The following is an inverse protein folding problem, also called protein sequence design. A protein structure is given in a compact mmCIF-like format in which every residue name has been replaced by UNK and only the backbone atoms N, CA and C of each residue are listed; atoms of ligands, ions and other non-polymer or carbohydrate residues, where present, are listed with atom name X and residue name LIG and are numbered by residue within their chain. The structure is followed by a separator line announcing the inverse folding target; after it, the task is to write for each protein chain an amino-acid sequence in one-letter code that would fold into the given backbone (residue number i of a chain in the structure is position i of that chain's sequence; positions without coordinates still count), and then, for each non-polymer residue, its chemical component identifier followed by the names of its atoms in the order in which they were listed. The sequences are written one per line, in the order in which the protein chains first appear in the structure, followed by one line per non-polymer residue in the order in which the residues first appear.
data_IF_053531468583
#
_entry.id   IF_053531468583
#
_cell.length_a   1.000
_cell.length_b   1.000
_cell.length_c   1.000
_cell.angle_alpha   90.00
_cell.angle_beta   90.00
_cell.angle_gamma   90.00
#
_symmetry.space_group_name_H-M   'P 1'
#
loop_
_entity.id
_entity.type
_entity.pdbx_description
1 polymer ?
#
# COMPACT_ATOMS: atom_id res chain seq x y z
N UNK A 1 3.44 13.83 -6.20
CA UNK A 1 4.04 14.83 -5.57
C UNK A 1 3.58 14.58 -3.80
N UNK A 2 2.65 15.81 -3.90
CA UNK A 2 2.43 16.31 -2.93
C UNK A 2 1.22 15.25 -2.25
N UNK A 3 0.52 14.92 -2.89
CA UNK A 3 -0.09 13.46 -2.23
C UNK A 3 0.44 12.40 -1.83
N UNK A 4 1.40 11.88 -2.78
CA UNK A 4 2.55 10.68 -1.65
C UNK A 4 3.26 11.17 -0.27
N UNK A 5 3.61 12.39 -0.50
CA UNK A 5 3.72 12.94 1.12
C UNK A 5 3.04 12.73 2.35
N UNK A 6 1.54 13.55 1.67
CA UNK A 6 0.64 13.09 2.50
C UNK A 6 0.72 11.62 2.82
N UNK A 7 0.64 10.26 2.27
CA UNK A 7 -0.14 8.97 2.35
C UNK A 7 0.86 8.66 3.68
N UNK A 8 2.53 9.13 3.23
CA UNK A 8 3.22 9.05 4.01
C UNK A 8 3.45 9.60 5.65
N UNK A 9 2.86 10.53 5.36
CA UNK A 9 2.68 11.57 6.61
C UNK A 9 1.59 10.90 7.64
N UNK A 10 0.43 10.46 7.26
CA UNK A 10 -0.38 9.67 7.63
C UNK A 10 -0.06 8.64 8.08
N UNK A 11 0.85 7.83 7.51
CA UNK A 11 1.00 6.61 7.68
C UNK A 11 1.86 6.22 9.01
N UNK A 12 2.96 7.15 8.92
CA UNK A 12 3.78 7.44 10.29
C UNK A 12 2.85 8.26 11.13
N UNK A 13 2.06 9.56 11.18
CA UNK A 13 1.31 9.77 12.32
C UNK A 13 0.00 8.49 12.97
N UNK A 14 -0.27 7.43 12.08
CA UNK A 14 -0.74 6.24 12.36
C UNK A 14 0.15 5.39 12.89
N UNK A 15 1.67 5.23 12.62
CA UNK A 15 2.22 4.45 13.33
C UNK A 15 2.50 4.55 14.68
N UNK A 16 2.98 5.74 14.66
CA UNK A 16 3.24 6.00 16.13
C UNK A 16 2.09 6.39 17.04
N UNK A 17 0.98 6.88 17.08
CA UNK A 17 -0.44 6.95 17.20
C UNK A 17 -0.27 4.98 18.27
N UNK A 18 -0.03 4.22 17.04
CA UNK A 18 -0.46 3.12 17.41
C UNK A 18 0.30 2.14 18.29
N UNK A 19 1.55 3.09 18.40
CA UNK A 19 2.65 2.40 19.62
C UNK A 19 2.39 3.12 20.96
N UNK A 20 2.08 4.59 20.85
CA UNK A 20 1.51 5.46 22.03
C UNK A 20 0.51 4.70 22.91
N UNK A 21 -0.60 4.17 22.42
CA UNK A 21 -1.84 3.50 22.47
C UNK A 21 -1.44 1.57 23.22
N UNK A 22 -0.11 1.20 23.03
CA UNK A 22 0.10 -0.03 23.29
C UNK A 22 -0.94 -1.18 22.11
N UNK A 23 -1.20 -0.39 20.86
CA UNK A 23 -1.77 -1.48 20.00
C UNK A 23 -0.93 -1.91 18.76
N UNK A 24 0.38 -2.43 19.44
CA UNK A 24 1.44 -2.53 18.48
C UNK A 24 0.99 -3.69 17.61
N UNK A 25 0.36 -4.77 18.02
CA UNK A 25 -0.42 -5.70 17.04
C UNK A 25 -0.90 -5.23 15.80
N UNK A 26 -1.77 -4.40 16.09
CA UNK A 26 -2.37 -3.41 14.83
C UNK A 26 -1.78 -3.02 13.82
N UNK A 27 -0.49 -2.57 14.10
CA UNK A 27 0.62 -2.05 12.83
C UNK A 27 0.97 -3.59 11.85
N UNK A 28 0.91 -4.36 12.72
CA UNK A 28 1.21 -6.09 11.61
C UNK A 28 0.05 -6.46 10.41
N UNK A 29 -1.49 -6.14 11.37
CA UNK A 29 -2.38 -6.79 10.62
C UNK A 29 -2.49 -5.33 9.37
N UNK A 30 -2.48 -4.03 10.25
CA UNK A 30 -3.39 -3.05 9.19
C UNK A 30 -1.95 -3.25 7.69
N UNK A 31 -0.99 -3.45 8.35
CA UNK A 31 0.25 -3.04 7.65
C UNK A 31 0.34 -4.62 6.54
N UNK A 32 -0.27 -5.63 6.51
CA UNK A 32 -0.21 -6.31 5.78
C UNK A 32 -1.35 -6.76 4.89
N UNK A 33 -2.41 -5.92 5.47
CA UNK A 33 -3.79 -5.98 4.41
C UNK A 33 -3.79 -5.07 3.62
N UNK A 34 -3.04 -3.49 4.04
CA UNK A 34 -3.08 -2.88 2.98
C UNK A 34 -2.08 -3.16 2.06
N UNK A 35 -0.70 -3.74 2.39
CA UNK A 35 0.30 -4.26 1.41
C UNK A 35 -0.62 -5.64 0.17
N UNK A 36 -1.05 -6.36 0.79
CA UNK A 36 -1.81 -7.16 -0.21
C UNK A 36 -2.69 -6.52 -1.26
N UNK A 37 -3.14 -5.36 -0.48
CA UNK A 37 -4.44 -4.51 -1.15
C UNK A 37 -4.04 -4.05 -2.28
N UNK A 38 -2.69 -3.44 -2.03
CA UNK A 38 -1.49 -2.42 -2.96
C UNK A 38 -1.29 -3.32 -3.94
N UNK A 39 -0.68 -4.71 -3.59
CA UNK A 39 -0.44 -6.19 -5.09
C UNK A 39 -1.51 -6.21 -5.71
N UNK A 40 -2.76 -5.89 -4.89
CA UNK A 40 -3.97 -6.78 -5.73
C UNK A 40 -4.25 -5.82 -6.78
N UNK A 41 -4.44 -4.77 -6.31
CA UNK A 41 -4.56 -3.51 -6.97
C UNK A 41 -3.78 -3.01 -8.49
N UNK A 42 -2.42 -3.70 -8.57
CA UNK A 42 -1.27 -3.62 -9.22
C UNK A 42 -1.15 -4.05 -10.63
N UNK A 43 -2.12 -5.11 -10.02
CA UNK A 43 -2.85 -5.79 -11.37
C UNK A 43 -1.53 -7.08 -11.62
N UNK A 44 -0.76 -6.95 -10.85
CA UNK A 44 0.86 -8.27 -11.03
C UNK A 44 0.22 -9.36 -10.26
N UNK A 45 -1.20 -9.60 -9.41
CA UNK A 45 -1.76 -10.94 -9.10
C UNK A 45 -2.91 -11.30 -9.67
N UNK A 46 -2.70 -11.42 -10.89
CA UNK A 46 -3.65 -11.44 -12.17
C UNK A 46 -3.10 -12.68 -13.25
N UNK A 47 -3.70 -13.93 -13.69
CA UNK A 47 -3.00 -14.62 -14.49
C UNK A 47 -3.05 -13.91 -15.76
N UNK A 48 -1.52 -14.70 -16.74
CA UNK A 48 -0.63 -14.21 -17.29
C UNK A 48 -1.56 -13.92 -18.46
N UNK A 49 -3.17 -14.23 -18.74
CA UNK A 49 -3.72 -13.70 -20.13
C UNK A 49 -4.31 -12.42 -19.62
N UNK A 50 -4.73 -12.70 -18.47
CA UNK A 50 -5.48 -10.98 -18.05
C UNK A 50 -4.29 -10.08 -17.62
N UNK A 51 -2.81 -10.45 -17.87
CA UNK A 51 -1.71 -9.20 -17.62
C UNK A 51 -1.36 -9.11 -19.34
N UNK A 52 -1.89 -9.60 -20.04
CA UNK A 52 -1.52 -9.53 -21.57
C UNK A 52 -2.41 -8.72 -22.33
N UNK A 53 -4.05 -9.03 -21.46
CA UNK A 53 -5.22 -8.44 -21.62
C UNK A 53 -4.73 -6.86 -20.88
N UNK A 54 -4.37 -6.80 -20.19
CA UNK A 54 -4.14 -5.60 -19.24
C UNK A 54 -2.79 -4.41 -20.30
N UNK A 55 -2.04 -4.93 -20.50
CA UNK A 55 -1.38 -4.52 -21.44
C UNK A 55 -1.38 -4.33 -22.72
N UNK A 56 -2.33 -4.70 -23.26
CA UNK A 56 -2.87 -4.81 -24.90
C UNK A 56 -3.98 -3.36 -24.72
N UNK A 57 -4.47 -3.46 -23.74
CA UNK A 57 -4.82 -2.26 -23.09
C UNK A 57 -4.53 -1.07 -22.52
N UNK A 58 -3.37 -0.92 -22.06
CA UNK A 58 -2.61 0.22 -22.11
C UNK A 58 -2.63 1.29 -22.88
N UNK A 59 -2.27 0.65 -24.38
CA UNK A 59 -1.99 1.78 -25.31
C UNK A 59 -3.29 2.87 -25.54
N UNK A 60 -4.50 2.66 -25.02
CA UNK A 60 -6.03 3.03 -26.03
C UNK A 60 -6.77 3.63 -24.51
N UNK A 61 -6.55 4.83 -24.16
CA UNK A 61 -7.69 5.95 -23.50
C UNK A 61 -7.20 5.43 -21.95
N UNK A 62 -6.77 7.21 -21.18
CA UNK A 62 -6.99 7.49 -20.10
C UNK A 62 -6.62 6.40 -18.56
N UNK A 63 -5.30 6.45 -18.89
CA UNK A 63 -4.12 6.17 -17.93
C UNK A 63 -3.68 6.90 -16.62
N UNK A 64 -4.29 8.03 -16.69
CA UNK A 64 -3.72 8.90 -15.55
C UNK A 64 -4.29 9.04 -13.63
N UNK A 65 -5.20 8.55 -13.71
CA UNK A 65 -5.93 8.50 -12.09
C UNK A 65 -6.49 7.48 -11.27
N UNK A 66 -6.35 6.03 -12.05
CA UNK A 66 -6.10 5.12 -11.53
C UNK A 66 -5.19 4.56 -11.05
N UNK A 67 -3.82 4.42 -11.95
CA UNK A 67 -2.94 4.07 -11.83
C UNK A 67 -1.79 4.12 -10.51
N UNK A 68 -2.32 5.21 -9.59
CA UNK A 68 -1.45 6.03 -8.62
C UNK A 68 -2.12 4.66 -7.22
N UNK A 69 -3.19 4.18 -7.56
CA UNK A 69 -4.08 3.92 -6.06
C UNK A 69 -3.40 2.48 -5.76
N UNK A 70 -2.64 1.64 -6.37
CA UNK A 70 -1.81 0.21 -5.96
C UNK A 70 -0.20 1.11 -5.11
N UNK A 71 -0.21 1.89 -5.40
CA UNK A 71 1.09 2.55 -4.85
C UNK A 71 0.63 3.76 -4.10
N UNK A 72 -0.04 4.16 -3.45
CA UNK A 72 -0.56 4.85 -2.39
C UNK A 72 -0.81 3.57 -1.15
N UNK A 73 -1.04 2.68 -1.60
CA UNK A 73 -1.49 1.88 -0.43
C UNK A 73 -0.56 1.00 -0.21
N UNK A 74 0.26 0.41 -1.19
CA UNK A 74 1.93 0.67 -0.79
C UNK A 74 3.04 1.61 -0.09
N UNK A 75 2.59 2.61 -0.43
CA UNK A 75 3.39 3.84 0.39
C UNK A 75 2.80 3.80 1.92
N UNK A 76 1.40 3.75 1.84
CA UNK A 76 0.50 3.75 3.21
C UNK A 76 1.31 2.78 4.25
N UNK A 77 1.22 1.25 3.68
CA UNK A 77 1.71 0.39 3.83
C UNK A 77 2.86 0.05 4.76
N UNK A 78 3.77 0.33 3.86
CA UNK A 78 5.70 0.47 4.64
C UNK A 78 6.09 1.01 5.59
N UNK A 79 6.03 1.98 6.39
CA UNK A 79 5.98 2.93 7.87
C UNK A 79 5.20 1.97 8.58
N UNK A 80 4.08 1.47 8.25
CA UNK A 80 3.41 0.52 9.52
C UNK A 80 3.87 -0.96 9.87
N UNK A 81 4.90 -1.53 8.34
CA UNK A 81 5.24 -2.64 8.95
C UNK A 81 7.08 -2.78 8.86
N UNK A 82 8.00 -1.51 8.18
CA UNK A 82 8.78 -1.24 9.12
C UNK A 82 8.48 -0.84 10.87
N UNK A 83 7.77 -0.19 11.17
CA UNK A 83 7.47 0.04 12.69
C UNK A 83 6.62 -1.25 13.12
N UNK A 84 6.13 -1.96 12.54
CA UNK A 84 5.84 -3.22 12.95
C UNK A 84 7.17 -4.20 13.33
N UNK A 85 7.93 -4.43 12.63
CA UNK A 85 9.16 -4.99 12.19
C UNK A 85 10.24 -4.48 13.38
N UNK A 86 10.31 -3.36 13.71
CA UNK A 86 11.36 -2.11 14.50
C UNK A 86 11.13 -2.84 16.38
N UNK A 87 9.17 -3.07 16.31
CA UNK A 87 8.40 -2.88 17.36
C UNK A 87 8.77 -4.23 17.98
N UNK A 88 9.10 -5.37 17.30
CA UNK A 88 8.99 -6.62 17.80
C UNK A 88 7.88 -7.09 17.82
N UNK A 89 6.61 -6.76 16.62
CA UNK A 89 5.75 -7.27 16.53
C UNK A 89 5.69 -8.49 15.31
N UNK A 90 6.63 -8.69 14.57
CA UNK A 90 6.58 -9.61 13.86
C UNK A 90 7.29 -11.15 14.27
#
# INVERSE_FOLDING_TARGET
MKKFIVVLATSLLLSVGLIYFEKDSYLKIIGLVTFFLGLAMSGTLVSGDRMRANTARKTDIAMNNTNNLFLYFILFSLPLLITAYVSGVF
#
